data_IF_096113779464
#
_entry.id   IF_096113779464
#
_cell.length_a   1.000
_cell.length_b   1.000
_cell.length_c   1.000
_cell.angle_alpha   90.00
_cell.angle_beta   90.00
_cell.angle_gamma   90.00
#
_symmetry.space_group_name_H-M   'P 1'
#
loop_
_entity.id
_entity.type
_entity.pdbx_description
1 polymer ?
#
# COMPACT_ATOMS: atom_id res chain seq x y z
N UNK A 1 4.81 3.91 7.68
CA UNK A 1 6.07 3.85 6.52
C UNK A 1 7.36 3.65 7.08
N UNK A 2 7.90 3.53 8.26
CA UNK A 2 9.33 3.33 8.93
C UNK A 2 9.76 2.18 8.54
N UNK A 3 8.72 0.98 8.30
CA UNK A 3 9.35 -0.21 7.66
C UNK A 3 9.87 -0.56 6.35
N UNK A 4 9.45 0.65 5.67
CA UNK A 4 9.38 0.34 3.93
C UNK A 4 10.58 1.76 3.93
N UNK A 5 10.82 2.19 4.48
CA UNK A 5 12.38 3.21 4.51
C UNK A 5 13.22 2.45 5.37
N UNK A 6 13.11 1.92 6.63
CA UNK A 6 14.34 0.97 7.08
C UNK A 6 14.66 0.18 5.85
N UNK A 7 14.09 -0.97 5.09
CA UNK A 7 14.31 -1.66 3.99
C UNK A 7 14.78 -0.44 3.10
N UNK A 8 14.99 0.37 2.49
CA UNK A 8 15.51 1.30 1.80
C UNK A 8 14.60 1.21 0.89
N UNK A 9 13.02 0.91 0.47
CA UNK A 9 12.34 0.85 -0.35
C UNK A 9 11.63 2.36 -0.57
N UNK A 10 11.55 2.54 -1.64
CA UNK A 10 10.86 3.97 -2.23
C UNK A 10 9.58 3.44 -2.43
N UNK A 11 8.76 4.65 -1.39
CA UNK A 11 7.15 4.13 -1.69
C UNK A 11 6.92 6.27 -2.01
N UNK A 12 5.26 5.70 -2.02
CA UNK A 12 4.78 7.21 -2.09
C UNK A 12 3.27 6.66 -1.56
N UNK A 13 3.27 7.92 -0.47
CA UNK A 13 2.27 8.36 0.52
C UNK A 13 0.84 8.89 0.01
N UNK A 14 -0.29 7.83 -0.46
CA UNK A 14 -1.08 8.84 -0.53
C UNK A 14 -2.04 9.17 0.34
N UNK A 15 -2.67 9.67 0.91
CA UNK A 15 -3.67 9.56 2.36
C UNK A 15 -5.25 10.17 1.30
N UNK A 16 -5.76 8.41 1.32
CA UNK A 16 -6.96 8.46 0.77
C UNK A 16 -7.97 9.61 1.27
N UNK A 17 -7.91 10.17 2.70
CA UNK A 17 -8.72 11.04 3.00
C UNK A 17 -8.55 12.33 2.84
N UNK A 18 -7.46 12.60 2.89
CA UNK A 18 -7.01 14.14 1.93
C UNK A 18 -7.40 13.97 0.70
N UNK A 19 -7.18 12.55 -0.20
CA UNK A 19 -6.83 12.78 -1.45
C UNK A 19 -8.05 11.93 -2.31
N UNK A 20 -9.66 12.86 -2.51
CA UNK A 20 -10.74 11.75 -3.18
C UNK A 20 -10.12 11.16 -4.36
N UNK A 21 -9.11 11.15 -5.02
CA UNK A 21 -8.51 10.58 -6.45
C UNK A 21 -8.37 9.26 -6.01
N UNK A 22 -7.43 9.20 -5.22
CA UNK A 22 -7.00 7.84 -4.03
C UNK A 22 -7.74 7.51 -3.67
N UNK A 23 -8.67 8.57 -2.80
CA UNK A 23 -10.14 7.22 -2.58
C UNK A 23 -10.60 6.46 -3.87
N UNK A 24 -11.12 7.22 -4.89
CA UNK A 24 -11.92 6.54 -5.82
C UNK A 24 -10.88 5.42 -6.59
N UNK A 25 -9.74 5.50 -6.94
CA UNK A 25 -8.73 3.95 -7.18
C UNK A 25 -8.83 2.93 -6.00
N UNK A 26 -8.69 3.17 -5.05
CA UNK A 26 -8.83 2.54 -4.00
C UNK A 26 -9.95 1.54 -4.18
N UNK A 27 -11.35 2.17 -4.25
CA UNK A 27 -13.03 1.73 -4.24
C UNK A 27 -12.95 0.94 -5.55
N UNK A 28 -12.39 1.83 -7.00
CA UNK A 28 -12.15 1.17 -8.06
C UNK A 28 -11.94 -0.61 -7.79
N UNK A 29 -10.45 -0.46 -7.73
CA UNK A 29 -9.61 -1.41 -6.92
C UNK A 29 -10.68 -2.78 -6.26
N UNK A 30 -11.26 -2.40 -5.89
CA UNK A 30 -12.78 -3.22 -4.79
C UNK A 30 -12.03 -3.24 -3.39
N UNK A 31 -11.14 -2.50 -3.01
CA UNK A 31 -10.39 -2.36 -1.50
C UNK A 31 -11.75 -1.13 -0.57
N UNK A 32 -12.17 -1.84 0.45
CA UNK A 32 -13.43 -0.77 1.09
C UNK A 32 -12.55 -0.25 2.78
N UNK A 33 -10.97 -1.07 3.00
CA UNK A 33 -10.53 -0.79 4.11
C UNK A 33 -8.95 -0.11 3.55
N UNK A 34 -8.45 0.36 4.69
CA UNK A 34 -7.63 1.15 4.74
C UNK A 34 -6.45 0.66 5.82
N UNK A 35 -5.12 0.44 6.16
CA UNK A 35 -4.19 0.77 4.69
C UNK A 35 -4.35 -0.34 3.71
N UNK A 36 -3.94 -0.02 3.08
CA UNK A 36 -3.64 -0.42 1.33
C UNK A 36 -2.11 -0.36 0.71
N UNK A 37 -1.62 -1.17 0.27
CA UNK A 37 0.04 -1.19 0.19
C UNK A 37 0.25 -1.75 -1.36
N UNK A 38 0.69 -1.26 -2.38
CA UNK A 38 0.59 -1.58 -3.74
C UNK A 38 2.27 -1.83 -4.18
N UNK A 39 2.59 -3.20 -4.03
CA UNK A 39 3.92 -3.74 -4.71
C UNK A 39 3.87 -3.96 -5.70
N UNK A 40 4.60 -3.95 -6.87
CA UNK A 40 4.83 -4.05 -8.34
C UNK A 40 2.96 -4.86 -8.79
N UNK A 41 1.91 -4.04 -8.31
CA UNK A 41 1.03 -4.13 -9.13
C UNK A 41 0.27 -5.43 -8.31
N UNK A 42 0.82 -5.68 -7.28
CA UNK A 42 0.01 -6.35 -6.35
C UNK A 42 -0.47 -5.45 -4.65
N UNK A 43 -1.77 -5.39 -4.65
CA UNK A 43 -2.46 -5.04 -4.02
C UNK A 43 -2.37 -5.78 -2.61
N UNK A 44 -2.15 -5.29 -1.30
CA UNK A 44 -2.09 -5.72 0.19
C UNK A 44 -3.49 -4.95 0.79
N UNK A 45 -4.49 -5.68 1.24
CA UNK A 45 -5.24 -4.91 2.22
C UNK A 45 -4.74 -5.28 3.68
N UNK A 46 -4.95 -4.34 4.46
CA UNK A 46 -4.36 -4.28 5.65
C UNK A 46 -2.52 -3.95 6.00
N UNK A 47 -2.09 -4.58 6.62
CA UNK A 47 -0.50 -4.03 7.01
C UNK A 47 -0.18 -5.87 7.08
N UNK A 48 0.00 -6.56 6.59
CA UNK A 48 0.27 -8.17 6.36
C UNK A 48 2.18 -7.85 6.03
N UNK A 49 2.60 -8.09 7.27
CA UNK A 49 4.13 -8.27 7.08
C UNK A 49 4.83 -9.28 6.53
N UNK A 50 4.34 -10.47 5.91
CA UNK A 50 5.17 -11.77 5.25
C UNK A 50 4.67 -11.23 3.82
N UNK A 51 3.21 -10.38 3.53
CA UNK A 51 2.90 -10.05 1.77
C UNK A 51 3.68 -9.44 1.38
N UNK A 52 3.99 -8.29 2.30
CA UNK A 52 5.17 -6.80 2.14
C UNK A 52 6.69 -7.57 1.67
N UNK A 53 6.93 -8.55 2.44
CA UNK A 53 8.34 -9.28 2.42
C UNK A 53 8.45 -9.85 1.15
N UNK A 54 7.59 -10.85 1.45
CA UNK A 54 7.56 -11.79 0.03
C UNK A 54 7.35 -10.98 -1.49
N UNK A 55 6.50 -9.60 -1.55
CA UNK A 55 6.59 -9.32 -2.31
C UNK A 55 8.03 -7.71 -2.74
N UNK A 56 8.46 -8.02 -1.62
CA UNK A 56 9.71 -6.85 -2.29
C UNK A 56 11.12 -8.22 -2.29
N UNK A 57 10.75 -9.57 -2.24
CA UNK A 57 12.00 -9.71 -2.08
C UNK A 57 12.29 -10.24 -0.95
N UNK A 58 12.22 -10.09 0.04
CA UNK A 58 13.23 -9.74 1.26
C UNK A 58 12.81 -10.97 2.04
#
# INVERSE_FOLDING_TARGET
MEFLSQKGVEFVEKNVRADKAALKELLDQGFQSTPVTIIDGQSVVGFDQSKIMELLGL
#
